data_IF_191501205428
#
_entry.id   IF_191501205428
#
_cell.length_a   1.000
_cell.length_b   1.000
_cell.length_c   1.000
_cell.angle_alpha   90.00
_cell.angle_beta   90.00
_cell.angle_gamma   90.00
#
_symmetry.space_group_name_H-M   'P 1'
#
loop_
_entity.id
_entity.type
_entity.pdbx_description
1 polymer ?
#
# COMPACT_ATOMS: atom_id res chain seq x y z
N UNK A 1 -22.12 -43.55 -27.74
CA UNK A 1 -22.25 -42.30 -26.72
C UNK A 1 -21.14 -41.41 -26.44
N UNK A 2 -20.61 -40.88 -26.28
CA UNK A 2 -19.99 -39.98 -25.41
C UNK A 2 -20.89 -39.10 -24.35
N UNK A 3 -20.16 -39.74 -22.89
CA UNK A 3 -21.12 -39.02 -21.63
C UNK A 3 -20.74 -38.07 -21.75
N UNK A 4 -20.91 -37.29 -22.11
CA UNK A 4 -20.68 -35.09 -22.11
C UNK A 4 -21.15 -35.02 -20.20
N UNK A 5 -20.12 -34.92 -19.96
CA UNK A 5 -20.20 -34.83 -17.83
C UNK A 5 -19.93 -33.28 -18.20
N UNK A 6 -21.00 -32.86 -17.78
CA UNK A 6 -21.33 -31.38 -17.63
C UNK A 6 -20.63 -31.14 -15.96
N UNK A 7 -19.65 -30.33 -16.45
CA UNK A 7 -18.96 -29.90 -15.02
C UNK A 7 -20.02 -29.44 -13.59
N UNK A 8 -21.08 -28.47 -14.12
CA UNK A 8 -21.77 -28.10 -13.33
C UNK A 8 -22.52 -29.04 -12.55
N UNK A 9 -22.19 -30.57 -12.34
CA UNK A 9 -22.93 -31.99 -11.54
C UNK A 9 -21.94 -32.26 -10.75
N UNK A 10 -20.64 -31.75 -10.32
CA UNK A 10 -19.45 -31.84 -9.26
C UNK A 10 -20.04 -31.05 -8.58
N UNK A 11 -19.77 -32.33 -7.29
CA UNK A 11 -19.74 -32.30 -5.79
C UNK A 11 -19.35 -30.71 -5.39
N UNK A 12 -19.50 -30.10 -4.31
CA UNK A 12 -19.40 -28.72 -3.85
C UNK A 12 -17.88 -29.16 -3.20
N UNK A 13 -17.48 -29.96 -2.93
CA UNK A 13 -16.07 -29.98 -2.67
C UNK A 13 -15.26 -30.00 -3.65
N UNK A 14 -15.50 -30.68 -4.63
CA UNK A 14 -14.82 -30.33 -5.98
C UNK A 14 -14.37 -28.84 -6.30
N UNK A 15 -15.76 -28.28 -6.60
CA UNK A 15 -15.60 -26.76 -6.61
C UNK A 15 -14.91 -26.04 -5.74
N UNK A 16 -14.93 -26.49 -4.27
CA UNK A 16 -14.08 -25.75 -3.61
C UNK A 16 -12.65 -26.02 -3.85
N UNK A 17 -12.03 -26.87 -3.97
CA UNK A 17 -11.09 -27.60 -4.10
C UNK A 17 -10.59 -26.78 -5.66
N UNK A 18 -11.64 -26.49 -6.46
CA UNK A 18 -10.65 -25.64 -7.85
C UNK A 18 -10.97 -24.26 -7.18
N UNK A 19 -11.69 -23.96 -6.53
CA UNK A 19 -11.68 -22.36 -6.06
C UNK A 19 -10.73 -22.26 -5.03
N UNK A 20 -10.17 -23.01 -4.21
CA UNK A 20 -8.92 -22.98 -3.32
C UNK A 20 -7.65 -22.87 -4.34
N UNK A 21 -7.70 -23.28 -5.54
CA UNK A 21 -6.71 -23.16 -6.22
C UNK A 21 -6.60 -22.23 -7.09
N UNK A 22 -7.48 -20.99 -7.42
CA UNK A 22 -8.22 -19.90 -8.04
C UNK A 22 -7.57 -18.86 -7.38
N UNK A 23 -6.20 -17.84 -7.56
CA UNK A 23 -6.05 -16.93 -6.40
C UNK A 23 -6.90 -16.01 -6.91
N UNK A 24 -7.21 -14.72 -5.91
CA UNK A 24 -8.58 -13.75 -5.88
C UNK A 24 -8.14 -12.90 -7.24
N UNK A 25 -7.06 -12.93 -7.28
CA UNK A 25 -6.58 -11.94 -8.49
C UNK A 25 -7.22 -12.78 -10.10
N UNK A 26 -7.52 -14.10 -10.23
CA UNK A 26 -7.90 -14.78 -11.28
C UNK A 26 -9.20 -14.04 -11.44
N UNK A 27 -10.55 -13.60 -10.82
CA UNK A 27 -11.20 -12.77 -10.82
C UNK A 27 -11.40 -11.67 -10.34
N UNK A 28 -9.98 -10.85 -9.99
CA UNK A 28 -10.33 -9.21 -10.06
C UNK A 28 -10.07 -8.85 -12.12
N UNK A 29 -9.22 -9.81 -12.35
CA UNK A 29 -9.14 -9.86 -13.64
C UNK A 29 -10.26 -9.64 -14.72
N UNK A 30 -11.35 -10.24 -14.16
CA UNK A 30 -12.32 -10.68 -15.23
C UNK A 30 -13.39 -10.74 -14.25
N UNK A 31 -14.29 -9.51 -13.54
CA UNK A 31 -15.79 -10.04 -12.37
C UNK A 31 -16.44 -10.66 -13.40
N UNK A 32 -16.84 -10.65 -14.47
CA UNK A 32 -17.84 -11.75 -15.01
C UNK A 32 -17.23 -13.41 -14.85
N UNK A 33 -16.19 -13.79 -14.62
CA UNK A 33 -16.01 -15.11 -14.28
C UNK A 33 -16.38 -15.57 -12.63
N UNK A 34 -16.79 -14.57 -11.95
CA UNK A 34 -17.85 -14.76 -11.06
C UNK A 34 -19.49 -15.18 -11.33
N UNK A 35 -19.47 -14.80 -12.32
CA UNK A 35 -21.30 -15.30 -12.75
C UNK A 35 -21.58 -15.86 -13.87
N UNK A 36 -20.43 -17.42 -13.68
CA UNK A 36 -20.72 -18.29 -14.89
C UNK A 36 -22.16 -19.15 -14.28
N UNK A 37 -22.44 -19.72 -12.80
CA UNK A 37 -23.85 -20.20 -12.79
C UNK A 37 -23.79 -20.02 -11.41
N UNK A 38 -25.33 -20.01 -10.99
CA UNK A 38 -25.75 -19.95 -9.28
C UNK A 38 -24.78 -20.49 -8.17
N UNK A 39 -24.73 -21.00 -8.27
CA UNK A 39 -23.81 -22.67 -7.85
C UNK A 39 -22.64 -22.30 -7.61
N UNK A 40 -21.66 -21.43 -8.90
CA UNK A 40 -20.10 -21.03 -9.11
C UNK A 40 -20.13 -19.66 -8.21
N UNK A 41 -21.07 -18.77 -8.01
CA UNK A 41 -21.23 -17.66 -7.40
C UNK A 41 -21.26 -18.32 -6.22
N UNK A 42 -22.07 -18.80 -5.62
CA UNK A 42 -22.43 -18.84 -4.34
C UNK A 42 -21.19 -19.18 -3.45
N UNK A 43 -20.05 -19.95 -4.64
CA UNK A 43 -19.17 -20.92 -3.47
C UNK A 43 -17.84 -19.87 -3.52
N UNK A 44 -17.50 -19.34 -4.70
CA UNK A 44 -16.46 -18.17 -5.05
C UNK A 44 -16.30 -17.14 -4.37
N UNK A 45 -17.77 -16.31 -3.73
CA UNK A 45 -17.82 -15.32 -3.28
C UNK A 45 -17.24 -14.69 -2.23
N UNK A 46 -17.15 -15.84 -1.31
CA UNK A 46 -16.58 -15.77 0.34
C UNK A 46 -15.06 -15.96 -0.21
N UNK A 47 -14.26 -16.73 -0.65
CA UNK A 47 -12.91 -16.87 -1.16
C UNK A 47 -12.24 -15.73 -1.97
N UNK A 48 -13.55 -15.20 -3.24
CA UNK A 48 -13.07 -13.59 -4.07
C UNK A 48 -12.49 -12.90 -2.72
N UNK A 49 -13.96 -12.58 -1.92
CA UNK A 49 -14.09 -10.95 -0.85
C UNK A 49 -12.82 -11.30 0.07
N UNK A 50 -12.75 -12.32 0.46
CA UNK A 50 -11.73 -12.23 1.22
C UNK A 50 -10.62 -12.19 1.17
N UNK A 51 -9.55 -12.13 0.15
CA UNK A 51 -8.55 -11.54 -0.41
C UNK A 51 -8.75 -10.20 -1.53
N UNK A 52 -10.05 -9.88 -1.88
CA UNK A 52 -10.03 -8.85 -2.91
C UNK A 52 -9.17 -8.06 -2.25
N UNK A 53 -8.52 -7.19 -3.63
CA UNK A 53 -7.76 -5.97 -3.84
C UNK A 53 -8.83 -5.01 -3.75
N UNK A 54 -8.80 -4.40 -2.93
CA UNK A 54 -9.58 -2.87 -2.88
C UNK A 54 -9.29 -1.85 -3.27
N UNK A 55 -9.27 -1.27 -4.68
CA UNK A 55 -8.86 -0.07 -5.07
C UNK A 55 -9.74 0.50 -4.14
N UNK A 56 -9.74 1.82 -4.06
CA UNK A 56 -10.52 3.14 -3.27
C UNK A 56 -11.43 3.09 -3.96
N UNK A 57 -11.65 2.90 -5.54
CA UNK A 57 -12.58 3.12 -6.10
C UNK A 57 -13.75 2.32 -6.10
N UNK A 58 -13.21 0.69 -5.84
CA UNK A 58 -14.22 0.00 -5.91
C UNK A 58 -15.11 -0.17 -4.52
N UNK A 59 -14.45 0.13 -3.23
CA UNK A 59 -14.52 0.70 -1.89
C UNK A 59 -15.61 1.80 -1.97
N UNK A 60 -15.11 2.68 -2.73
CA UNK A 60 -16.47 3.80 -3.05
C UNK A 60 -17.54 3.53 -3.94
N UNK A 61 -17.58 2.56 -4.89
CA UNK A 61 -18.99 2.07 -5.61
C UNK A 61 -19.29 0.84 -4.61
N UNK A 62 -18.91 0.43 -3.58
CA UNK A 62 -19.39 -0.57 -2.47
C UNK A 62 -19.92 0.05 -1.58
N UNK A 63 -19.34 1.01 -0.89
CA UNK A 63 -20.10 2.04 -0.02
C UNK A 63 -20.98 2.74 -0.54
N UNK A 64 -21.15 3.64 -1.85
CA UNK A 64 -21.87 4.90 -2.28
C UNK A 64 -22.97 4.27 -2.93
N UNK A 65 -23.28 3.29 -3.77
CA UNK A 65 -24.18 2.92 -4.46
C UNK A 65 -25.38 2.43 -3.31
N UNK A 66 -26.70 3.11 -3.35
CA UNK A 66 -28.03 3.36 -2.44
C UNK A 66 -28.68 2.40 -2.99
N UNK A 67 -28.37 1.57 -4.39
CA UNK A 67 -29.15 -0.06 -4.99
C UNK A 67 -29.66 -0.66 -3.94
N UNK A 68 -30.51 -1.15 -3.26
CA UNK A 68 -31.34 -2.00 -2.06
C UNK A 68 -31.05 -3.27 -2.65
N UNK A 69 -30.60 -4.07 -3.78
CA UNK A 69 -29.74 -4.79 -4.78
C UNK A 69 -28.83 -5.25 -3.58
N UNK A 70 -28.08 -4.29 -3.60
CA UNK A 70 -26.77 -4.38 -2.76
C UNK A 70 -26.64 -4.29 -1.40
N UNK A 71 -28.10 -4.60 -0.17
CA UNK A 71 -27.59 -4.73 0.73
C UNK A 71 -26.82 -6.00 1.22
N UNK A 72 -27.58 -7.33 0.43
CA UNK A 72 -26.83 -8.90 0.72
C UNK A 72 -25.64 -8.67 0.90
N UNK A 73 -25.27 -7.74 -0.42
CA UNK A 73 -23.58 -7.77 -0.74
C UNK A 73 -22.89 -7.12 -0.11
N UNK A 74 -23.60 -6.31 0.58
CA UNK A 74 -22.88 -5.34 1.79
C UNK A 74 -22.63 -5.69 2.69
N UNK A 75 -23.88 -6.82 3.31
CA UNK A 75 -23.92 -7.42 4.57
C UNK A 75 -22.36 -8.64 4.77
N UNK A 76 -22.89 -9.55 3.32
CA UNK A 76 -21.71 -10.54 2.90
C UNK A 76 -20.43 -9.67 3.30
N UNK A 77 -20.06 -8.78 2.78
CA UNK A 77 -18.77 -8.21 2.69
C UNK A 77 -18.31 -7.85 4.25
N UNK A 78 -19.15 -7.31 4.98
CA UNK A 78 -18.80 -6.98 6.46
C UNK A 78 -18.64 -8.14 7.25
N UNK A 79 -19.42 -8.98 6.39
CA UNK A 79 -19.21 -10.31 7.47
C UNK A 79 -17.76 -11.32 6.51
N UNK A 80 -17.11 -10.82 5.42
CA UNK A 80 -16.20 -11.77 4.63
C UNK A 80 -15.05 -10.98 4.76
N UNK A 81 -14.84 -9.53 4.79
CA UNK A 81 -14.07 -8.95 5.13
C UNK A 81 -12.62 -8.91 5.95
N UNK A 82 -11.71 -9.70 5.55
CA UNK A 82 -10.65 -10.28 6.47
C UNK A 82 -9.19 -9.32 6.44
N UNK A 83 -9.26 -9.50 4.99
CA UNK A 83 -7.95 -8.67 4.42
C UNK A 83 -8.03 -7.38 3.66
N UNK A 84 -7.43 -6.69 3.57
CA UNK A 84 -7.86 -5.23 2.68
C UNK A 84 -6.46 -5.02 1.92
N UNK A 85 -6.39 -4.26 0.61
CA UNK A 85 -4.87 -4.38 0.32
C UNK A 85 -5.28 -2.53 -0.49
N UNK A 86 -5.31 -1.38 -0.11
CA UNK A 86 -5.32 -0.40 -0.55
C UNK A 86 -4.14 0.09 -1.01
N UNK A 87 -4.46 0.47 -2.93
CA UNK A 87 -3.57 0.83 -3.41
C UNK A 87 -4.00 2.32 -3.66
N UNK A 88 -2.21 3.10 -3.46
CA UNK A 88 -2.82 4.67 -2.95
C UNK A 88 -2.44 5.56 -4.67
N UNK A 89 -3.44 6.05 -5.43
CA UNK A 89 -2.60 6.62 -6.48
C UNK A 89 -1.42 7.61 -6.18
N UNK A 90 -1.00 8.69 -7.15
CA UNK A 90 -0.44 9.72 -7.26
C UNK A 90 -1.56 10.50 -7.53
N UNK A 91 -1.70 11.54 -6.10
CA UNK A 91 -2.53 12.57 -7.45
C UNK A 91 -1.70 12.87 -8.39
N UNK A 92 -2.52 13.54 -9.72
CA UNK A 92 -2.10 13.99 -10.90
C UNK A 92 -1.78 15.04 -11.15
N UNK A 93 -0.85 16.07 -10.37
CA UNK A 93 -0.96 17.01 -9.90
C UNK A 93 -0.74 18.28 -11.05
N UNK A 94 -0.86 17.74 -12.33
CA UNK A 94 -0.93 18.91 -13.29
C UNK A 94 -1.85 18.56 -14.48
N UNK A 95 -2.63 17.41 -14.33
CA UNK A 95 -3.80 17.17 -15.62
C UNK A 95 -5.28 18.38 -15.57
N UNK A 96 -4.86 19.67 -15.17
CA UNK A 96 -5.44 20.51 -15.05
C UNK A 96 -7.21 20.78 -15.78
N UNK A 97 -6.97 19.54 -16.92
CA UNK A 97 -8.29 19.00 -17.84
C UNK A 97 -8.95 18.19 -17.81
N UNK A 98 -8.69 17.30 -17.22
CA UNK A 98 -9.68 15.93 -16.52
C UNK A 98 -10.99 16.46 -15.55
N UNK A 99 -12.07 16.75 -15.86
CA UNK A 99 -12.99 17.31 -15.26
C UNK A 99 -13.84 15.97 -14.87
N UNK A 100 -13.68 15.01 -15.54
CA UNK A 100 -14.38 13.55 -15.26
C UNK A 100 -13.78 12.50 -14.16
N UNK A 101 -12.80 12.54 -13.66
CA UNK A 101 -12.46 11.64 -12.63
C UNK A 101 -11.91 11.84 -11.58
N UNK A 102 -12.51 13.26 -11.41
CA UNK A 102 -12.10 13.62 -9.77
C UNK A 102 -13.35 13.50 -8.57
N UNK A 103 -14.03 12.87 -9.10
CA UNK A 103 -15.23 11.63 -7.97
C UNK A 103 -14.53 10.30 -7.35
N UNK A 104 -13.65 10.09 -8.21
CA UNK A 104 -13.57 8.68 -7.65
C UNK A 104 -11.88 8.90 -6.99
N UNK A 105 -10.78 9.49 -6.67
CA UNK A 105 -9.47 10.30 -6.18
C UNK A 105 -10.18 10.57 -4.92
N UNK A 106 -9.44 9.50 -3.51
CA UNK A 106 -9.24 9.33 -2.47
C UNK A 106 -8.12 9.98 -1.81
N UNK A 107 -7.95 11.38 -2.50
CA UNK A 107 -6.58 11.73 -2.25
C UNK A 107 -6.64 13.12 -1.49
N UNK A 108 -8.34 13.53 -1.60
CA UNK A 108 -9.32 14.28 -0.23
C UNK A 108 -9.23 13.69 0.80
N UNK A 109 -8.65 14.42 2.28
CA UNK A 109 -8.79 14.21 3.28
C UNK A 109 -10.15 13.61 3.46
N UNK A 110 -11.20 14.34 2.87
CA UNK A 110 -12.87 13.90 3.22
C UNK A 110 -13.26 12.76 2.85
N UNK A 111 -12.67 11.83 1.74
CA UNK A 111 -12.78 10.52 1.01
C UNK A 111 -12.36 9.44 1.84
N UNK A 112 -10.72 10.06 1.97
CA UNK A 112 -10.29 8.90 3.73
C UNK A 112 -10.93 9.15 4.79
N UNK A 113 -11.49 9.82 5.29
CA UNK A 113 -12.24 9.77 6.16
C UNK A 113 -13.49 9.53 6.44
N UNK A 114 -13.99 9.27 5.37
CA UNK A 114 -14.84 8.21 4.67
C UNK A 114 -14.60 7.42 4.55
N UNK A 115 -13.34 6.72 3.81
CA UNK A 115 -12.88 5.68 3.91
C UNK A 115 -12.61 4.91 5.09
N UNK A 116 -12.17 5.51 6.11
CA UNK A 116 -12.18 5.27 7.46
C UNK A 116 -12.69 4.60 8.44
N UNK A 117 -14.52 5.56 7.87
CA UNK A 117 -15.74 5.09 8.26
C UNK A 117 -16.23 4.02 7.84
N UNK A 118 -16.12 3.44 7.25
CA UNK A 118 -16.81 2.72 6.42
C UNK A 118 -15.56 1.36 6.68
N UNK A 119 -14.35 1.61 6.72
CA UNK A 119 -13.53 0.34 7.46
C UNK A 119 -13.79 0.19 8.84
N UNK A 120 -13.86 1.04 9.29
CA UNK A 120 -14.22 0.93 11.20
C UNK A 120 -15.24 -0.19 10.92
N UNK A 121 -16.75 -0.40 10.66
CA UNK A 121 -17.16 -1.18 10.55
C UNK A 121 -17.19 -2.91 9.82
N UNK A 122 -15.99 -3.16 9.38
CA UNK A 122 -15.92 -4.50 9.45
C UNK A 122 -15.19 -4.91 10.42
N UNK A 123 -16.11 -5.56 11.67
CA UNK A 123 -15.40 -5.90 12.68
C UNK A 123 -14.28 -7.61 12.60
N UNK A 124 -14.53 -7.91 11.25
CA UNK A 124 -13.86 -9.28 10.94
C UNK A 124 -12.50 -8.89 10.36
N UNK A 125 -12.12 -7.35 9.84
CA UNK A 125 -10.93 -6.73 8.81
C UNK A 125 -9.53 -6.76 10.22
N UNK A 126 -9.10 -7.78 9.84
CA UNK A 126 -7.51 -8.28 10.63
C UNK A 126 -6.45 -7.71 10.25
N UNK A 127 -6.67 -7.55 8.60
CA UNK A 127 -4.99 -6.82 8.10
C UNK A 127 -5.58 -6.18 6.83
N UNK A 128 -4.73 -4.87 7.10
CA UNK A 128 -3.94 -3.99 5.62
C UNK A 128 -3.64 -4.03 5.52
N UNK A 129 -3.32 -4.11 4.11
CA UNK A 129 -1.63 -4.18 3.39
C UNK A 129 -2.13 -2.46 2.37
N UNK A 130 -0.68 -1.14 2.72
CA UNK A 130 -1.28 -0.33 1.78
C UNK A 130 0.45 -0.47 0.72
N UNK A 131 -0.06 -0.63 -0.33
CA UNK A 131 0.89 -0.96 -1.81
C UNK A 131 1.08 0.21 -2.66
N UNK A 132 2.37 0.74 -2.79
CA UNK A 132 2.62 1.58 -3.71
C UNK A 132 2.30 0.78 -5.09
N UNK A 133 1.86 1.59 -6.43
CA UNK A 133 2.07 0.62 -7.16
C UNK A 133 2.42 1.31 -8.29
N UNK A 134 4.36 1.20 -8.39
CA UNK A 134 5.27 2.01 -9.38
C UNK A 134 5.37 1.33 -10.68
N UNK A 135 4.56 0.70 -11.00
CA UNK A 135 4.44 -0.33 -12.57
C UNK A 135 4.56 0.92 -13.46
N UNK A 136 4.44 1.91 -13.23
CA UNK A 136 5.00 2.89 -14.55
C UNK A 136 6.37 3.20 -14.54
N UNK A 137 7.15 2.47 -15.47
CA UNK A 137 8.56 2.66 -15.48
C UNK A 137 9.11 3.70 -15.53
N UNK A 138 8.72 4.70 -15.40
CA UNK A 138 9.41 6.32 -15.64
C UNK A 138 10.34 7.22 -14.61
N UNK A 139 10.02 6.69 -13.44
CA UNK A 139 10.53 7.81 -12.72
C UNK A 139 11.36 7.29 -11.40
N UNK A 140 12.16 6.71 -10.63
CA UNK A 140 13.07 6.75 -10.08
C UNK A 140 14.08 7.77 -9.71
N UNK A 141 15.06 8.15 -10.92
CA UNK A 141 15.76 8.65 -11.06
C UNK A 141 15.43 10.79 -10.65
N UNK A 142 14.34 10.72 -11.59
CA UNK A 142 13.46 12.35 -11.12
C UNK A 142 12.90 12.55 -9.82
N UNK A 143 12.10 11.38 -8.99
CA UNK A 143 11.53 11.85 -8.04
C UNK A 143 12.67 12.00 -6.93
N UNK A 144 13.69 12.19 -6.75
CA UNK A 144 14.26 12.43 -5.95
C UNK A 144 14.23 14.20 -5.55
N UNK A 145 13.95 14.67 -6.48
CA UNK A 145 13.45 16.24 -6.14
C UNK A 145 12.18 16.40 -6.05
N UNK A 146 11.08 15.74 -6.40
CA UNK A 146 9.88 15.70 -6.27
C UNK A 146 8.72 14.34 -6.28
N UNK A 147 9.36 13.31 -5.92
CA UNK A 147 8.28 12.14 -6.12
C UNK A 147 8.10 11.37 -4.68
N UNK A 148 7.54 12.19 -3.96
CA UNK A 148 7.31 11.33 -2.63
C UNK A 148 6.03 11.03 -2.88
N UNK A 149 5.75 9.60 -2.59
CA UNK A 149 4.34 9.34 -2.26
C UNK A 149 3.66 10.28 -1.07
N UNK A 150 2.44 10.76 -1.51
CA UNK A 150 2.43 12.11 -0.65
C UNK A 150 1.79 11.07 0.22
N UNK A 151 2.25 10.53 0.78
CA UNK A 151 0.90 9.99 2.32
C UNK A 151 0.65 11.09 3.21
N UNK A 152 0.45 11.95 2.83
CA UNK A 152 -0.11 12.69 3.52
C UNK A 152 -1.87 12.37 3.26
N UNK A 153 -1.98 11.84 2.33
CA UNK A 153 -3.40 10.91 2.10
C UNK A 153 -3.34 10.17 3.07
N UNK A 154 -2.79 9.09 3.50
CA UNK A 154 -2.95 7.93 4.12
C UNK A 154 -2.35 8.46 5.72
N UNK A 155 -1.91 9.66 5.88
CA UNK A 155 -2.09 10.55 7.34
C UNK A 155 -3.05 10.34 7.98
N UNK A 156 -4.37 10.48 6.90
CA UNK A 156 -5.60 10.83 7.80
C UNK A 156 -6.45 9.32 8.51
N UNK A 157 -5.79 8.51 7.79
CA UNK A 157 -6.04 6.99 7.55
C UNK A 157 -5.49 6.25 8.65
N UNK A 158 -4.29 6.26 8.57
CA UNK A 158 -3.38 5.68 9.74
C UNK A 158 -3.31 6.59 10.65
N UNK A 159 -3.28 7.60 11.22
CA UNK A 159 -3.43 8.63 12.23
C UNK A 159 -4.86 8.14 13.21
N UNK A 160 -6.13 7.89 12.58
CA UNK A 160 -7.60 7.06 12.84
C UNK A 160 -6.86 5.74 13.48
N UNK A 161 -6.28 5.42 13.14
CA UNK A 161 -5.95 3.51 13.07
C UNK A 161 -5.22 4.02 14.41
N UNK A 162 -4.69 4.77 15.03
CA UNK A 162 -3.55 4.99 16.16
C UNK A 162 -4.63 6.23 17.15
N UNK A 163 -5.26 6.91 17.03
CA UNK A 163 -6.47 7.63 17.58
C UNK A 163 -7.15 6.54 18.81
N UNK A 164 -7.29 6.37 19.59
CA UNK A 164 -7.47 5.21 20.91
C UNK A 164 -8.74 6.72 21.24
N UNK A 165 -8.05 7.82 20.66
CA UNK A 165 -8.87 9.06 21.73
C UNK A 165 -9.45 9.92 21.20
N UNK A 166 -10.60 9.85 20.91
CA UNK A 166 -11.67 10.56 20.39
C UNK A 166 -12.73 10.93 21.53
N UNK A 167 -12.32 12.19 21.58
CA UNK A 167 -12.71 13.18 22.78
C UNK A 167 -14.09 13.37 23.41
N UNK A 168 -15.08 12.34 22.57
CA UNK A 168 -16.44 12.48 22.52
C UNK A 168 -17.22 11.33 23.53
N UNK A 169 -16.38 10.95 24.40
CA UNK A 169 -17.03 9.65 25.42
C UNK A 169 -18.07 8.19 24.56
N UNK A 170 -18.25 8.14 23.17
CA UNK A 170 -18.17 6.94 22.70
C UNK A 170 -16.90 5.83 22.35
N UNK A 171 -16.12 5.39 23.24
CA UNK A 171 -15.27 4.83 23.06
C UNK A 171 -15.56 3.33 22.38
N UNK A 172 -15.81 3.55 21.13
CA UNK A 172 -15.84 2.73 19.90
C UNK A 172 -14.48 2.66 19.36
N UNK A 173 -13.44 1.76 19.93
CA UNK A 173 -12.32 1.73 19.25
C UNK A 173 -12.23 0.96 18.23
N UNK A 174 -12.46 1.15 16.96
CA UNK A 174 -13.29 0.65 15.63
C UNK A 174 -11.97 0.08 15.09
N UNK A 175 -10.62 -0.13 15.58
CA UNK A 175 -9.99 -0.63 14.64
C UNK A 175 -9.52 -1.76 15.33
N UNK A 176 -9.57 -2.17 16.64
CA UNK A 176 -9.67 -2.86 18.25
C UNK A 176 -9.27 -4.48 17.05
N UNK A 177 -9.59 -5.33 16.04
CA UNK A 177 -9.93 -5.66 15.20
C UNK A 177 -8.75 -5.96 14.05
N UNK A 178 -7.86 -5.27 14.18
CA UNK A 178 -6.77 -5.06 13.08
C UNK A 178 -5.07 -5.47 13.64
N UNK A 179 -4.59 -6.88 13.79
CA UNK A 179 -3.69 -7.91 14.05
C UNK A 179 -2.70 -7.42 12.75
N UNK A 180 -3.23 -7.10 12.07
CA UNK A 180 -1.80 -6.95 10.47
C UNK A 180 -1.67 -5.93 10.02
N UNK A 181 -0.70 -4.79 10.11
CA UNK A 181 -0.32 -3.96 9.01
C UNK A 181 0.83 -4.18 7.99
N UNK A 182 0.83 -3.97 6.99
CA UNK A 182 1.93 -4.05 5.96
C UNK A 182 1.71 -3.00 5.35
N UNK A 183 2.89 -1.96 4.86
CA UNK A 183 3.32 -1.10 4.02
C UNK A 183 4.31 -1.44 2.82
N UNK A 184 3.88 -1.86 2.20
CA UNK A 184 4.85 -2.08 0.49
C UNK A 184 5.12 -0.84 0.18
N UNK A 185 5.16 0.15 0.12
CA UNK A 185 5.58 1.49 -0.37
C UNK A 185 6.94 1.49 -1.38
N UNK A 186 7.30 0.27 -1.77
CA UNK A 186 8.14 0.01 -2.82
C UNK A 186 9.29 1.00 -2.78
N UNK A 187 9.90 1.06 -1.63
CA UNK A 187 10.88 2.05 -0.87
C UNK A 187 10.24 3.78 -1.68
N UNK A 188 9.61 4.05 -1.46
CA UNK A 188 8.80 5.62 -1.87
C UNK A 188 9.44 5.92 -0.58
N UNK A 189 10.11 6.87 0.29
CA UNK A 189 10.32 7.65 0.70
C UNK A 189 8.92 8.53 1.40
N UNK A 190 8.87 8.35 2.74
CA UNK A 190 7.89 8.43 3.49
C UNK A 190 7.89 9.97 4.14
N UNK A 191 7.54 11.04 3.21
CA UNK A 191 7.02 12.54 4.08
C UNK A 191 5.78 12.68 3.90
N UNK A 192 5.67 13.22 5.25
CA UNK A 192 4.66 13.69 6.18
C UNK A 192 4.86 14.84 6.43
N UNK A 193 4.61 15.88 5.91
CA UNK A 193 5.28 17.46 6.22
C UNK A 193 5.28 17.99 4.42
N UNK A 194 4.91 19.75 4.82
CA UNK A 194 5.69 20.42 4.35
C UNK A 194 6.75 20.69 4.37
N UNK A 195 7.95 21.18 3.31
CA UNK A 195 9.81 21.03 3.66
C UNK A 195 9.35 21.79 4.66
N UNK A 196 10.58 21.01 5.63
CA UNK A 196 11.26 21.04 6.63
C UNK A 196 10.46 20.33 7.77
N UNK A 197 9.70 20.10 7.78
CA UNK A 197 8.82 18.88 9.02
C UNK A 197 8.37 17.82 8.51
N UNK A 198 9.71 17.15 8.77
CA UNK A 198 9.64 15.41 8.23
C UNK A 198 8.41 15.09 9.78
N UNK A 199 7.56 14.41 9.42
CA UNK A 199 7.13 14.31 10.61
C UNK A 199 7.22 13.02 10.35
N UNK A 200 7.73 11.88 11.64
CA UNK A 200 8.16 10.72 11.39
C UNK A 200 7.23 9.61 11.66
N UNK A 201 7.15 8.30 11.14
CA UNK A 201 6.25 7.57 11.49
C UNK A 201 6.41 7.22 12.43
N UNK A 202 7.25 7.50 13.43
CA UNK A 202 7.34 6.61 15.02
C UNK A 202 5.95 7.57 15.81
N UNK A 203 5.61 8.66 15.59
CA UNK A 203 4.06 8.47 16.51
C UNK A 203 3.22 7.75 16.42
N UNK A 204 3.13 7.26 15.12
CA UNK A 204 1.78 6.46 14.85
C UNK A 204 2.02 4.81 14.94
N UNK A 205 3.30 4.28 14.29
CA UNK A 205 3.61 2.70 14.35
C UNK A 205 3.86 2.45 15.87
N UNK A 206 4.47 3.22 16.59
CA UNK A 206 4.47 2.81 18.01
C UNK A 206 3.84 2.82 18.57
N UNK A 207 2.65 3.18 19.21
CA UNK A 207 1.07 2.88 19.34
C UNK A 207 0.67 1.59 19.04
N UNK A 208 0.81 1.38 17.57
CA UNK A 208 0.11 0.37 16.63
C UNK A 208 1.33 -1.15 16.85
N UNK A 209 2.22 -1.00 17.46
CA UNK A 209 2.86 -2.03 18.20
C UNK A 209 2.56 -2.86 19.36
N UNK A 210 1.80 -1.73 19.78
CA UNK A 210 1.32 -2.68 20.92
C UNK A 210 -0.32 -3.39 20.73
N UNK A 211 -0.92 -3.00 19.75
CA UNK A 211 -1.62 -3.64 19.09
C UNK A 211 -2.29 -5.18 17.90
N UNK A 212 -0.84 -4.55 17.10
CA UNK A 212 -0.54 -5.45 16.04
C UNK A 212 0.18 -6.98 16.60
N UNK A 213 -0.06 -7.90 15.72
CA UNK A 213 0.27 -8.98 16.07
C UNK A 213 1.47 -9.23 14.98
N UNK A 214 1.06 -8.62 13.26
CA UNK A 214 2.16 -8.77 12.34
C UNK A 214 2.36 -7.01 11.95
N UNK A 215 4.02 -7.10 11.87
CA UNK A 215 3.97 -5.12 10.63
C UNK A 215 5.11 -5.62 10.07
N UNK A 216 4.79 -5.52 8.77
CA UNK A 216 5.63 -5.29 7.53
C UNK A 216 5.56 -4.13 7.16
N UNK A 217 7.14 -3.91 6.94
CA UNK A 217 7.30 -2.50 6.30
C UNK A 217 8.15 -2.79 5.68
N UNK A 218 8.48 -2.15 3.82
CA UNK A 218 8.89 -1.96 3.02
C UNK A 218 8.57 -0.27 2.38
N UNK A 219 9.98 0.07 2.73
CA UNK A 219 10.10 1.56 2.89
C UNK A 219 11.84 1.81 2.43
N UNK A 220 12.25 3.06 1.61
CA UNK A 220 14.23 3.01 1.68
C UNK A 220 14.42 4.05 2.60
N UNK A 221 13.26 4.29 3.87
CA UNK A 221 13.91 4.79 4.82
C UNK A 221 12.90 4.83 5.79
N UNK A 222 13.49 4.35 7.27
CA UNK A 222 12.81 4.20 8.46
C UNK A 222 12.88 4.76 9.65
N UNK A 223 12.69 5.81 10.95
CA UNK A 223 13.29 6.06 11.60
C UNK A 223 13.28 4.88 12.83
N UNK A 224 14.64 4.99 13.28
CA UNK A 224 14.90 3.96 13.96
C UNK A 224 14.14 3.95 15.27
N UNK A 225 14.24 5.15 15.73
CA UNK A 225 13.18 5.81 16.77
C UNK A 225 11.85 4.82 16.75
N UNK A 226 11.26 4.50 15.83
CA UNK A 226 9.89 3.68 15.69
C UNK A 226 10.40 2.61 16.54
N UNK A 227 10.94 1.98 17.13
CA UNK A 227 11.50 0.45 17.33
C UNK A 227 12.00 1.13 18.89
N UNK A 228 11.86 1.91 19.64
CA UNK A 228 12.18 2.66 20.85
C UNK A 228 10.83 2.50 21.78
N UNK A 229 10.93 1.87 23.37
CA UNK A 229 10.08 1.17 24.11
C UNK A 229 8.94 2.07 24.06
N UNK A 230 7.73 1.37 24.42
CA UNK A 230 6.24 1.59 24.22
C UNK A 230 6.47 2.86 25.66
N UNK A 231 5.08 3.27 26.31
CA UNK A 231 4.69 3.91 26.87
C UNK A 231 4.90 3.21 28.24
N UNK A 232 4.60 3.62 29.47
CA UNK A 232 5.12 3.13 30.89
C UNK A 232 4.14 1.88 31.11
N UNK A 233 4.75 1.02 30.61
CA UNK A 233 4.03 -0.04 31.31
C UNK A 233 3.08 -1.19 30.30
N UNK A 234 3.23 -0.64 28.84
CA UNK A 234 2.64 -1.18 27.51
C UNK A 234 3.28 -1.95 27.41
N UNK A 235 3.20 -3.36 26.60
CA UNK A 235 3.48 -4.64 26.19
C UNK A 235 3.13 -4.93 24.57
N UNK A 236 4.41 -4.93 24.17
CA UNK A 236 4.37 -5.28 22.33
C UNK A 236 4.03 -6.45 22.53
N UNK A 237 2.83 -6.45 21.52
CA UNK A 237 1.76 -7.19 21.38
C UNK A 237 2.65 -8.06 20.20
N UNK A 238 3.17 -7.26 19.12
CA UNK A 238 3.63 -7.65 17.51
C UNK A 238 4.96 -8.97 17.92
N UNK A 239 4.18 -9.67 17.14
CA UNK A 239 4.54 -11.24 17.28
C UNK A 239 5.23 -11.55 15.88
N UNK A 240 5.31 -10.88 14.49
CA UNK A 240 5.85 -10.68 13.67
C UNK A 240 5.82 -9.67 12.93
N UNK A 241 7.40 -8.70 13.30
CA UNK A 241 8.42 -7.73 12.70
C UNK A 241 8.92 -7.91 11.58
N UNK A 242 8.78 -7.62 10.15
CA UNK A 242 9.62 -7.23 9.41
C UNK A 242 9.64 -6.20 8.62
N UNK A 243 10.74 -5.63 8.54
CA UNK A 243 10.96 -4.45 8.17
C UNK A 243 12.44 -4.77 7.00
N UNK A 244 11.96 -4.29 6.00
CA UNK A 244 12.65 -4.08 4.63
C UNK A 244 12.98 -2.88 4.40
N UNK A 245 14.01 -2.66 3.93
CA UNK A 245 15.41 -1.67 3.76
C UNK A 245 15.48 -1.46 2.20
N UNK A 246 15.50 -2.91 1.84
CA UNK A 246 15.74 -3.05 0.51
C UNK A 246 15.27 -2.52 -0.03
N UNK A 247 15.50 -1.71 -1.53
CA UNK A 247 14.79 -1.23 -2.56
C UNK A 247 15.94 -0.80 -4.06
N UNK A 248 15.46 -2.04 -5.03
CA UNK A 248 16.36 -1.57 -5.83
C UNK A 248 15.89 -0.42 -6.96
N UNK A 249 15.99 0.85 -6.45
CA UNK A 249 15.91 2.10 -6.89
C UNK A 249 16.95 2.14 -7.71
N UNK A 250 18.12 1.68 -8.37
CA UNK A 250 18.50 1.60 -9.72
C UNK A 250 19.82 0.65 -9.41
N UNK A 251 19.73 -0.03 -10.70
CA UNK A 251 20.55 -0.92 -10.89
C UNK A 251 22.27 -0.44 -11.42
N UNK A 252 22.12 1.05 -11.72
CA UNK A 252 23.51 1.40 -12.18
C UNK A 252 23.97 2.15 -10.89
N UNK A 253 23.29 2.57 -9.96
CA UNK A 253 23.87 2.76 -8.81
C UNK A 253 23.32 2.62 -7.37
N UNK A 254 24.01 1.54 -6.98
CA UNK A 254 24.06 0.29 -5.61
C UNK A 254 24.19 1.23 -4.27
N UNK A 255 24.73 2.54 -4.42
CA UNK A 255 24.45 3.49 -2.82
C UNK A 255 23.17 4.04 -3.20
N UNK A 256 22.04 3.99 -4.64
CA UNK A 256 21.01 4.61 -4.61
C UNK A 256 20.02 3.40 -3.61
N UNK A 257 20.53 2.00 -3.73
CA UNK A 257 19.35 1.26 -2.94
C UNK A 257 19.74 1.40 -1.72
N UNK A 258 21.30 2.17 -1.36
CA UNK A 258 20.73 2.17 0.37
C UNK A 258 19.82 3.01 0.97
N UNK A 259 19.76 2.37 2.13
CA UNK A 259 18.39 2.96 2.96
C UNK A 259 19.00 4.17 3.65
N UNK A 260 17.82 5.32 3.01
CA UNK A 260 18.53 6.62 3.46
C UNK A 260 18.54 7.06 5.01
N UNK A 261 19.24 7.87 5.25
CA UNK A 261 18.99 8.07 7.25
C UNK A 261 18.03 8.85 7.07
N UNK A 262 17.24 8.86 8.44
CA UNK A 262 16.26 10.06 8.44
C UNK A 262 17.00 11.25 8.94
N UNK A 263 16.83 12.36 7.96
CA UNK A 263 17.43 13.57 7.94
C UNK A 263 17.34 14.74 9.49
N UNK A 264 16.48 13.88 10.25
CA UNK A 264 16.09 14.27 11.20
C UNK A 264 16.76 13.86 12.69
N UNK A 265 17.35 12.82 12.35
CA UNK A 265 17.59 11.56 13.84
C UNK A 265 18.77 12.61 14.22
N UNK A 266 19.50 13.61 14.12
CA UNK A 266 20.49 14.21 14.91
C UNK A 266 20.43 15.43 15.21
N UNK A 267 19.31 16.25 14.51
CA UNK A 267 18.87 17.67 15.00
C UNK A 267 18.69 17.90 16.57
N UNK A 268 18.20 17.19 17.27
CA UNK A 268 17.64 17.49 18.85
C UNK A 268 16.25 17.92 18.49
N UNK A 269 15.86 18.06 17.70
CA UNK A 269 13.90 18.34 17.54
C UNK A 269 13.53 17.03 17.61
N UNK A 270 13.99 16.32 18.15
CA UNK A 270 12.92 14.93 19.53
C UNK A 270 12.23 15.72 20.72
N UNK A 271 12.96 17.02 20.78
CA UNK A 271 12.50 17.95 22.04
C UNK A 271 10.81 17.44 21.84
N UNK A 272 10.54 16.98 22.81
CA UNK A 272 9.14 16.87 22.73
C UNK A 272 8.40 17.89 23.06
N UNK A 273 7.15 18.54 22.51
CA UNK A 273 6.27 19.59 22.77
C UNK A 273 5.78 19.35 24.24
N UNK A 274 6.18 20.32 25.11
CA UNK A 274 6.15 21.04 26.24
C UNK A 274 5.81 19.69 27.63
N UNK A 275 6.90 19.71 28.81
CA UNK A 275 6.89 19.27 30.14
C UNK A 275 6.43 17.78 30.43
N UNK A 276 7.78 16.57 30.33
CA UNK A 276 7.57 15.59 31.05
C UNK A 276 9.27 15.59 31.05
N UNK A 277 10.04 15.29 32.18
CA UNK A 277 11.56 15.33 32.46
C UNK A 277 11.80 13.50 31.76
N UNK A 278 12.39 12.93 30.84
CA UNK A 278 13.81 12.25 30.81
C UNK A 278 13.40 10.95 31.42
N UNK A 279 12.82 9.85 30.73
CA UNK A 279 12.94 8.36 31.16
C UNK A 279 13.08 7.62 29.72
N UNK A 280 13.11 8.65 28.03
CA UNK A 280 13.43 8.07 27.32
C UNK A 280 14.45 8.71 26.22
N UNK A 281 15.35 9.01 26.90
CA UNK A 281 16.51 9.71 26.32
C UNK A 281 17.20 8.25 25.74
N UNK A 282 17.06 8.65 24.15
CA UNK A 282 18.08 7.43 23.86
C UNK A 282 18.99 7.92 23.75
N UNK A 283 20.43 7.25 24.43
CA UNK A 283 21.17 7.55 24.92
C UNK A 283 22.23 8.80 24.09
N UNK A 284 22.24 9.58 24.70
CA UNK A 284 22.81 10.96 24.01
C UNK A 284 24.17 10.65 24.00
N UNK A 285 24.86 9.84 24.43
CA UNK A 285 26.44 9.15 23.47
C UNK A 285 26.05 9.55 22.49
N UNK A 286 26.55 10.43 21.54
CA UNK A 286 27.19 10.56 20.05
C UNK A 286 27.54 9.43 19.16
N UNK A 287 28.01 8.42 19.91
CA UNK A 287 28.13 7.13 19.21
C UNK A 287 27.34 6.35 18.20
N UNK A 288 25.75 6.67 19.01
CA UNK A 288 24.56 6.33 17.94
C UNK A 288 25.16 6.58 16.26
N UNK A 289 25.52 7.98 15.96
CA UNK A 289 25.94 8.53 14.66
C UNK A 289 26.77 8.13 13.86
N UNK A 290 27.60 7.50 14.35
CA UNK A 290 29.02 7.07 13.41
C UNK A 290 28.64 5.90 13.09
N UNK A 291 27.37 5.49 12.82
CA UNK A 291 27.20 4.34 11.57
C UNK A 291 26.11 4.16 10.61
N UNK A 292 26.22 3.57 9.56
CA UNK A 292 25.11 3.40 8.67
C UNK A 292 23.90 3.35 9.25
N UNK A 293 22.69 3.31 8.62
CA UNK A 293 21.22 3.28 9.23
C UNK A 293 21.06 1.78 9.37
N UNK A 294 21.13 0.65 8.55
CA UNK A 294 21.50 -0.79 8.71
C UNK A 294 21.57 -0.83 10.33
N UNK A 295 23.43 -0.34 10.76
CA UNK A 295 23.83 -0.24 11.69
C UNK A 295 22.95 -0.18 13.15
N UNK A 296 22.44 1.29 12.99
CA UNK A 296 21.29 1.73 13.72
C UNK A 296 19.80 0.97 14.33
N UNK A 297 19.20 0.37 13.14
CA UNK A 297 18.10 -0.61 12.72
C UNK A 297 18.84 -1.71 13.46
N UNK A 298 19.58 -2.39 13.16
CA UNK A 298 20.14 -3.62 13.65
C UNK A 298 20.64 -3.77 15.44
N UNK A 299 20.57 -2.23 15.93
CA UNK A 299 21.15 -2.08 16.90
C UNK A 299 19.37 -1.79 17.88
N UNK A 300 18.52 -1.18 17.26
CA UNK A 300 16.90 -0.93 17.64
C UNK A 300 16.56 -2.08 17.68
N UNK A 301 16.40 -3.12 16.61
CA UNK A 301 15.64 -4.35 16.18
C UNK A 301 16.49 -5.38 17.57
N UNK A 302 17.38 -5.13 18.11
CA UNK A 302 17.88 -6.44 19.35
C UNK A 302 17.31 -5.96 19.98
N UNK A 303 17.55 -4.73 20.42
CA UNK A 303 16.90 -4.10 21.83
C UNK A 303 15.06 -4.51 21.85
N UNK A 304 14.60 -4.38 20.87
CA UNK A 304 12.89 -4.40 20.56
C UNK A 304 12.94 -5.84 20.95
N UNK A 305 13.83 -7.17 20.16
CA UNK A 305 14.35 -8.16 20.14
C UNK A 305 14.41 -8.83 22.14
N UNK A 306 15.10 -7.95 22.44
CA UNK A 306 15.11 -8.25 23.76
C UNK A 306 14.24 -8.49 25.21
N UNK A 307 13.33 -7.44 24.80
CA UNK A 307 11.83 -7.11 25.43
C UNK A 307 10.53 -8.03 24.90
N UNK A 308 10.84 -8.34 23.68
CA UNK A 308 9.50 -9.55 23.07
C UNK A 308 9.84 -10.90 23.73
N UNK A 309 8.89 -11.57 23.66
CA UNK A 309 8.55 -12.72 23.78
C UNK A 309 9.25 -13.65 23.08
N UNK A 310 9.83 -15.31 23.56
CA UNK A 310 10.64 -16.21 22.52
C UNK A 310 10.29 -16.52 21.44
N UNK A 311 8.89 -16.67 21.25
CA UNK A 311 8.37 -17.06 19.64
C UNK A 311 8.00 -16.40 18.67
N UNK A 312 9.07 -14.91 18.78
CA UNK A 312 8.77 -13.94 18.17
C UNK A 312 9.57 -14.05 16.87
N UNK A 313 9.43 -12.79 16.15
CA UNK A 313 9.99 -13.15 14.42
C UNK A 313 10.34 -11.55 14.07
N UNK A 314 11.66 -11.46 14.12
CA UNK A 314 12.59 -9.62 14.33
C UNK A 314 13.51 -9.24 13.04
N UNK A 315 12.72 -9.82 12.04
CA UNK A 315 13.34 -9.69 10.42
C UNK A 315 13.91 -8.32 10.03
N UNK A 316 15.15 -7.59 9.44
CA UNK A 316 15.72 -6.76 8.60
C UNK A 316 16.33 -7.40 7.41
N UNK A 317 15.10 -7.29 6.33
CA UNK A 317 15.46 -7.39 4.70
C UNK A 317 16.76 -6.22 4.44
N UNK A 318 17.46 -6.58 3.56
CA UNK A 318 18.75 -5.56 3.60
C UNK A 318 19.57 -5.83 2.09
N UNK A 319 20.14 -5.07 1.37
CA UNK A 319 20.80 -5.10 0.54
C UNK A 319 22.37 -5.73 0.94
N UNK A 320 22.99 -6.88 1.02
CA UNK A 320 24.33 -7.18 1.27
C UNK A 320 25.60 -6.57 0.44
N UNK A 321 26.52 -6.05 0.40
CA UNK A 321 27.68 -5.78 -0.32
C UNK A 321 27.81 -6.49 -2.25
N UNK A 322 27.64 -7.63 -1.89
CA UNK A 322 27.40 -8.31 -3.31
C UNK A 322 26.02 -8.51 -3.89
N UNK A 323 25.12 -7.40 -3.29
CA UNK A 323 23.73 -7.17 -4.42
C UNK A 323 22.78 -8.37 -4.03
N UNK A 324 22.82 -8.83 -3.27
CA UNK A 324 22.10 -9.88 -2.86
C UNK A 324 21.12 -9.37 -1.60
N UNK A 325 20.11 -9.79 -1.61
CA UNK A 325 18.80 -9.74 -0.41
C UNK A 325 19.05 -10.19 0.44
N UNK A 326 19.73 -10.12 1.81
CA UNK A 326 19.68 -10.73 3.02
C UNK A 326 18.68 -10.83 3.82
N UNK A 327 18.05 -11.33 4.48
CA UNK A 327 16.80 -11.30 5.79
C UNK A 327 17.51 -12.11 6.93
N UNK A 328 18.11 -10.62 7.96
CA UNK A 328 18.97 -10.62 9.02
C UNK A 328 17.85 -10.77 10.20
N UNK A 329 18.09 -11.77 11.11
CA UNK A 329 16.99 -12.41 12.32
C UNK A 329 17.83 -11.65 13.96
N UNK A 330 17.07 -10.48 14.35
CA UNK A 330 17.57 -9.87 15.68
C UNK A 330 17.54 -10.84 16.41
N UNK A 331 16.60 -11.67 16.29
CA UNK A 331 16.77 -13.02 17.63
C UNK A 331 18.26 -13.80 17.93
N UNK A 332 18.42 -13.95 17.04
CA UNK A 332 19.31 -15.45 16.42
C UNK A 332 20.24 -14.99 15.91
N UNK A 333 20.80 -13.43 15.22
CA UNK A 333 21.46 -12.71 14.94
C UNK A 333 22.28 -13.32 13.29
N UNK A 334 21.40 -14.54 13.02
CA UNK A 334 21.47 -15.44 12.12
C UNK A 334 21.30 -14.32 10.40
N UNK A 335 22.21 -14.47 9.72
CA UNK A 335 21.90 -13.30 8.31
C UNK A 335 21.79 -14.49 7.05
N UNK A 336 20.80 -14.74 6.55
CA UNK A 336 20.88 -15.73 5.56
C UNK A 336 20.45 -14.99 4.54
N UNK A 337 20.83 -15.35 2.96
CA UNK A 337 20.01 -14.60 1.53
C UNK A 337 18.35 -14.93 1.09
N UNK A 338 17.88 -14.03 1.02
CA UNK A 338 16.46 -14.48 0.83
C UNK A 338 16.31 -15.24 -0.65
N UNK A 339 15.69 -16.16 -0.67
CA UNK A 339 15.15 -17.39 -1.79
C UNK A 339 14.58 -16.62 -2.87
N UNK A 340 13.54 -15.85 -1.59
CA UNK A 340 12.17 -15.46 -2.12
C UNK A 340 12.35 -13.75 -2.97
N UNK A 341 13.74 -13.36 -3.15
CA UNK A 341 13.82 -12.71 -4.50
C UNK A 341 14.83 -13.24 -5.70
N UNK A 342 14.37 -13.02 -6.40
CA UNK A 342 14.92 -13.12 -7.45
C UNK A 342 16.78 -12.43 -7.81
N UNK A 343 17.94 -13.06 -7.87
CA UNK A 343 19.19 -12.27 -7.89
C UNK A 343 18.97 -11.26 -8.68
N UNK A 344 19.24 -10.36 -8.51
CA UNK A 344 19.27 -8.65 -9.23
C UNK A 344 20.62 -9.03 -9.99
N UNK A 345 20.28 -9.32 -11.64
CA UNK A 345 21.40 -9.33 -12.64
C UNK A 345 21.88 -7.92 -12.77
N UNK A 346 22.91 -8.09 -12.02
CA UNK A 346 24.03 -6.70 -12.51
C UNK A 346 24.82 -6.91 -14.00
N UNK A 347 24.77 -8.28 -14.68
CA UNK A 347 26.19 -8.75 -15.55
C UNK A 347 25.78 -8.29 -16.57
N UNK A 348 24.19 -8.14 -17.16
CA UNK A 348 23.65 -7.23 -18.23
C UNK A 348 23.54 -6.16 -18.63
N UNK A 349 24.39 -5.34 -17.06
CA UNK A 349 24.45 -3.71 -17.62
C UNK A 349 25.54 -3.77 -17.18
N UNK A 350 26.46 -3.81 -16.27
CA UNK A 350 28.04 -3.69 -16.80
C UNK A 350 28.47 -4.15 -17.68
N UNK A 351 28.20 -4.85 -18.20
CA UNK A 351 29.02 -5.50 -19.99
C UNK A 351 28.90 -3.93 -20.78
N UNK A 352 27.99 -3.03 -20.67
CA UNK A 352 27.80 -1.64 -21.50
C UNK A 352 26.81 -1.85 -22.72
N UNK A 353 26.30 -3.48 -22.99
CA UNK A 353 26.13 -3.97 -24.11
C UNK A 353 24.62 -3.50 -24.45
N UNK A 354 23.59 -3.12 -23.23
CA UNK A 354 22.12 -2.13 -23.13
C UNK A 354 22.27 -1.43 -24.26
N UNK A 355 21.58 -0.93 -25.10
CA UNK A 355 21.39 0.20 -25.75
C UNK A 355 20.34 0.81 -24.95
N UNK A 356 20.30 1.24 -23.71
CA UNK A 356 19.67 2.12 -22.98
C UNK A 356 20.08 3.59 -23.00
N UNK A 357 20.89 4.30 -23.96
CA UNK A 357 20.75 5.19 -24.31
C UNK A 357 20.25 5.74 -25.05
N UNK A 358 18.71 5.76 -25.23
CA UNK A 358 17.92 6.62 -26.30
C UNK A 358 18.73 7.99 -25.92
N UNK A 359 18.90 8.73 -27.04
CA UNK A 359 19.07 9.98 -27.04
C UNK A 359 18.06 10.55 -26.90
N UNK A 360 17.79 11.34 -25.45
CA UNK A 360 17.07 12.76 -25.06
C UNK A 360 15.66 13.14 -26.14
N UNK A 361 16.50 13.66 -27.93
CA UNK A 361 15.95 13.45 -28.78
C UNK A 361 14.71 12.75 -29.19
N UNK A 362 15.15 10.95 -29.01
CA UNK A 362 14.18 10.53 -29.54
C UNK A 362 12.87 10.05 -28.61
N UNK A 363 12.64 10.89 -27.49
CA UNK A 363 11.77 10.74 -26.15
C UNK A 363 10.75 11.81 -26.56
N UNK A 364 11.21 12.94 -27.32
CA UNK A 364 10.43 14.24 -27.38
C UNK A 364 9.42 13.90 -28.48
N UNK A 365 10.41 12.95 -29.79
CA UNK A 365 9.31 12.90 -30.78
C UNK A 365 8.03 11.81 -30.78
N UNK A 366 8.27 10.50 -30.18
CA UNK A 366 7.39 9.96 -29.47
C UNK A 366 6.15 10.42 -28.58
N UNK A 367 6.63 11.09 -27.66
CA UNK A 367 5.34 12.42 -27.09
C UNK A 367 4.91 13.14 -27.79
N UNK A 368 5.20 13.73 -28.34
CA UNK A 368 4.64 14.44 -29.90
C UNK A 368 3.61 13.47 -30.62
N UNK A 369 4.05 12.85 -31.18
CA UNK A 369 3.49 11.68 -31.77
C UNK A 369 2.12 11.14 -31.05
N UNK A 370 2.51 10.37 -29.88
CA UNK A 370 1.40 10.25 -29.04
C UNK A 370 0.43 11.17 -28.53
N UNK A 371 0.76 12.54 -27.99
CA UNK A 371 -0.06 13.29 -27.65
C UNK A 371 -1.01 14.31 -29.08
N UNK A 372 -0.43 13.83 -30.09
CA UNK A 372 -1.21 14.06 -31.28
C UNK A 372 -2.18 12.91 -31.86
N UNK A 373 -1.63 12.04 -31.66
CA UNK A 373 -3.06 10.78 -31.84
C UNK A 373 -4.10 10.67 -31.08
N UNK A 374 -3.68 11.05 -29.56
CA UNK A 374 -4.45 11.40 -28.20
C UNK A 374 -5.51 12.72 -28.82
N UNK A 375 -5.21 13.34 -29.46
CA UNK A 375 -5.82 14.93 -30.08
C UNK A 375 -7.03 14.29 -31.25
N UNK A 376 -6.59 13.52 -31.91
CA UNK A 376 -7.19 12.87 -32.99
C UNK A 376 -8.46 12.02 -32.60
N UNK A 377 -8.20 11.44 -31.60
CA UNK A 377 -9.25 10.28 -30.72
C UNK A 377 -10.00 11.18 -29.76
N UNK A 378 -10.15 11.63 -29.42
CA UNK A 378 -10.70 13.18 -28.56
C UNK A 378 -11.55 13.65 -29.40
N UNK A 379 -11.21 13.83 -30.63
CA UNK A 379 -12.35 14.89 -31.48
C UNK A 379 -13.33 13.92 -31.92
N UNK A 380 -13.08 12.43 -32.17
CA UNK A 380 -13.73 11.40 -32.81
C UNK A 380 -14.85 11.47 -31.41
N UNK A 381 -14.53 11.38 -30.36
CA UNK A 381 -15.31 10.86 -29.56
C UNK A 381 -16.56 11.93 -29.04
N UNK A 382 -16.15 13.21 -29.45
CA UNK A 382 -17.06 13.95 -28.84
C UNK A 382 -17.73 14.90 -30.11
N UNK A 383 -17.41 13.94 -31.08
CA UNK A 383 -18.09 13.84 -32.66
C UNK A 383 -19.02 13.08 -32.42
N UNK A 384 -19.09 11.95 -31.96
CA UNK A 384 -20.38 10.57 -31.71
C UNK A 384 -21.49 10.98 -30.28
N UNK A 385 -20.84 11.22 -29.13
CA UNK A 385 -21.83 12.01 -28.43
C UNK A 385 -22.55 13.05 -28.76
N UNK A 386 -21.90 13.60 -29.73
CA UNK A 386 -22.84 15.34 -30.57
C UNK A 386 -23.68 14.49 -31.37
N UNK A 387 -24.02 13.19 -32.21
CA UNK A 387 -24.63 12.60 -32.73
C UNK A 387 -25.71 11.71 -32.23
N UNK A 388 -25.35 11.06 -31.02
CA UNK A 388 -25.98 10.16 -29.88
C UNK A 388 -26.86 11.41 -29.49
N UNK A 389 -26.69 12.47 -28.61
CA UNK A 389 -27.44 13.40 -27.96
C UNK A 389 -28.32 14.13 -29.63
N UNK A 390 -28.06 14.09 -30.31
CA UNK A 390 -29.17 14.89 -31.46
C UNK A 390 -30.09 13.19 -31.76
N UNK A 391 -30.18 12.63 -32.09
CA UNK A 391 -30.72 11.22 -31.95
C UNK A 391 -31.33 11.00 -31.31
N UNK A 392 -31.58 11.88 -29.68
CA UNK A 392 -31.93 11.30 -28.27
C UNK A 392 -33.24 12.60 -28.64
N UNK A 393 -33.22 14.25 -29.46
CA UNK A 393 -33.87 14.86 -28.75
C UNK A 393 -34.09 15.48 -30.27
N UNK A 394 -34.23 14.55 -31.33
CA UNK A 394 -34.74 14.42 -33.10
C UNK A 394 -36.05 13.91 -32.79
N UNK A 395 -36.67 12.93 -31.76
CA UNK A 395 -37.97 12.56 -31.89
C UNK A 395 -38.61 12.62 -31.16
N UNK A 396 -39.16 13.82 -30.25
CA UNK A 396 -40.11 14.58 -29.82
C UNK A 396 -40.38 15.72 -30.33
N UNK A 397 -41.07 15.84 -32.13
CA UNK A 397 -41.56 17.12 -32.48
C UNK A 397 -42.37 15.94 -33.24
N UNK A 398 -43.31 15.48 -33.35
CA UNK A 398 -44.20 14.76 -33.55
C UNK A 398 -46.16 14.18 -32.49
N UNK A 399 -46.20 14.97 -31.96
CA UNK A 399 -47.64 14.55 -31.65
C UNK A 399 -48.82 15.43 -31.26
N UNK A 400 -48.80 16.68 -32.20
CA UNK A 400 -50.62 17.25 -31.67
C UNK A 400 -50.74 17.57 -32.49
N UNK A 401 -52.04 16.78 -32.82
CA UNK A 401 -53.49 16.73 -33.71
C UNK A 401 -54.31 15.76 -32.74
#
# INVERSE_FOLDING_TARGET
MVATTSITHLPPEIWLMIIDILIPTFFQENVRRLTICKKWYSLVIFNFYSKMEYTPRIISCLVHNKASVMDKTRLHLHESLHSMTIVPKRPISKLENCKHDQDLIYDTPANLAKLYHELSRFERLKSIRFVANHRSSWVAWHCRKHGFLPLKSLKSLITGLCSSTFSHGISVEPWSSITSLEFDLDGAAIEWGGWGDTKHLCPILRPLMARLHTLKIRTQSICPGVLGPLEKGEVYSVTNLRINLHFPVSTVNPKLNCAGMCPNVGSGKHSTPTSRPHLYAWPTDNSWYNGTLESMMRRAMKRLASILPADRKVELVHLAPNTEVHVWNALTDECVRDETVEKIDLGQWLSGEGECFLREEDYLEEDLEKASRWSEEEDMYDEYEWQRQMELYGNDEGSND
#
